data_IF_253468337168
#
_entry.id   IF_253468337168
#
_cell.length_a   1.000
_cell.length_b   1.000
_cell.length_c   1.000
_cell.angle_alpha   90.00
_cell.angle_beta   90.00
_cell.angle_gamma   90.00
#
_symmetry.space_group_name_H-M   'P 1'
#
loop_
_entity.id
_entity.type
_entity.pdbx_description
1 polymer ?
#
# COMPACT_ATOMS: atom_id res chain seq x y z
N UNK A 1 -15.21 21.52 -3.87
CA UNK A 1 -14.97 22.03 -2.18
C UNK A 1 -15.43 20.95 -1.15
N UNK A 2 -16.53 19.87 -1.21
CA UNK A 2 -16.31 18.84 -0.10
C UNK A 2 -15.27 18.20 -0.52
N UNK A 3 -14.75 17.64 -2.18
CA UNK A 3 -13.76 16.65 -2.21
C UNK A 3 -12.54 16.90 -2.27
N UNK A 4 -12.12 18.23 -2.31
CA UNK A 4 -10.84 18.53 -1.71
C UNK A 4 -10.53 18.85 -0.10
N UNK A 5 -11.50 19.63 0.57
CA UNK A 5 -11.65 18.67 2.29
C UNK A 5 -11.51 17.47 2.60
N UNK A 6 -12.57 16.74 2.24
CA UNK A 6 -11.85 14.98 2.25
C UNK A 6 -11.23 14.26 1.74
N UNK A 7 -10.29 15.11 0.89
CA UNK A 7 -8.87 14.44 0.19
C UNK A 7 -7.69 15.10 1.12
N UNK A 8 -7.87 16.09 1.82
CA UNK A 8 -6.92 16.35 2.68
C UNK A 8 -6.80 15.91 4.20
N UNK A 9 -8.42 15.97 3.86
CA UNK A 9 -8.63 14.81 5.85
C UNK A 9 -7.74 13.50 5.64
N UNK A 10 -8.15 13.19 4.32
CA UNK A 10 -7.61 11.48 4.19
C UNK A 10 -6.08 11.26 4.37
N UNK A 11 -5.74 12.56 3.67
CA UNK A 11 -4.26 12.99 3.87
C UNK A 11 -3.07 12.73 4.78
N UNK A 12 -3.53 13.44 6.04
CA UNK A 12 -3.88 13.58 7.21
C UNK A 12 -3.87 12.47 8.26
N UNK A 13 -5.24 11.76 7.75
CA UNK A 13 -5.25 10.66 8.74
C UNK A 13 -4.50 9.91 7.78
N UNK A 14 -3.79 9.52 7.08
CA UNK A 14 -2.73 8.93 6.32
C UNK A 14 -1.75 9.08 7.07
N UNK A 15 -1.32 10.20 6.80
CA UNK A 15 -0.06 10.36 7.42
C UNK A 15 0.08 9.85 9.17
N UNK A 16 -0.91 10.92 9.84
CA UNK A 16 -0.99 10.71 11.05
C UNK A 16 -0.46 8.71 11.57
N UNK A 17 -1.69 7.96 10.46
CA UNK A 17 -1.37 6.54 10.88
C UNK A 17 -0.09 6.26 10.77
N UNK A 18 0.54 6.45 9.68
CA UNK A 18 1.80 6.14 9.05
C UNK A 18 3.45 6.65 10.38
N UNK A 19 3.27 7.64 10.75
CA UNK A 19 3.85 7.92 11.91
C UNK A 19 3.02 7.04 13.16
N UNK A 20 1.99 7.21 13.84
CA UNK A 20 1.72 6.34 14.84
C UNK A 20 1.85 4.87 14.77
N UNK A 21 2.10 4.85 13.52
CA UNK A 21 2.57 2.99 13.24
C UNK A 21 4.32 2.22 13.50
N UNK A 22 5.18 3.57 13.79
CA UNK A 22 6.44 4.05 13.81
C UNK A 22 6.82 4.50 14.95
N UNK A 23 6.28 5.12 15.98
CA UNK A 23 6.48 5.84 17.05
C UNK A 23 6.43 4.88 18.34
N UNK A 24 7.85 5.36 18.75
CA UNK A 24 7.68 4.12 20.72
C UNK A 24 6.50 4.58 21.46
N UNK A 25 6.10 5.97 21.50
CA UNK A 25 5.68 6.56 22.31
C UNK A 25 4.24 6.27 22.43
N UNK A 26 3.70 5.29 21.05
CA UNK A 26 2.36 4.80 20.87
C UNK A 26 2.41 2.92 21.64
N UNK A 27 1.22 2.97 22.28
CA UNK A 27 1.06 1.82 22.99
C UNK A 27 1.16 0.64 21.91
N UNK A 28 1.59 -0.50 22.11
CA UNK A 28 1.75 -1.64 21.62
C UNK A 28 0.43 -2.15 20.76
N UNK A 29 -0.62 -2.55 21.44
CA UNK A 29 -1.71 -2.73 20.87
C UNK A 29 -2.61 -1.91 19.67
N UNK A 30 -2.24 -0.60 20.13
CA UNK A 30 -2.87 1.10 19.13
C UNK A 30 -1.63 0.41 17.58
N UNK A 31 -0.66 0.46 17.90
CA UNK A 31 0.47 -0.30 16.50
C UNK A 31 0.38 -1.10 16.13
N UNK A 32 -0.42 -1.96 16.73
CA UNK A 32 -0.71 -3.56 16.01
C UNK A 32 -2.03 -2.96 14.63
N UNK A 33 -2.92 -2.71 15.36
CA UNK A 33 -3.91 -2.04 15.16
C UNK A 33 -3.66 -1.12 13.19
N UNK A 34 -3.04 -0.02 13.95
CA UNK A 34 -2.57 0.70 12.94
C UNK A 34 -1.48 0.07 11.70
N UNK A 35 -0.85 -0.81 12.08
CA UNK A 35 -0.21 -1.87 10.99
C UNK A 35 -1.03 -2.84 10.43
N UNK A 36 -2.41 -3.19 11.33
CA UNK A 36 -3.24 -3.98 10.42
C UNK A 36 -3.83 -2.99 9.35
N UNK A 37 -4.73 -1.93 9.85
CA UNK A 37 -5.41 -0.96 8.76
C UNK A 37 -4.43 -0.59 7.70
N UNK A 38 -2.79 0.06 8.10
CA UNK A 38 -2.17 -0.14 6.89
C UNK A 38 -2.05 -0.78 5.64
N UNK A 39 -1.67 -2.37 6.23
CA UNK A 39 -1.61 -3.59 6.00
C UNK A 39 -2.72 -3.86 4.44
N UNK A 40 -3.91 -3.76 4.97
CA UNK A 40 -5.73 -3.68 4.82
C UNK A 40 -5.72 -2.76 3.53
N UNK A 41 -5.04 -1.44 3.68
CA UNK A 41 -4.95 -0.09 2.84
C UNK A 41 -4.17 -0.58 1.33
N UNK A 42 -3.33 -1.65 1.52
CA UNK A 42 -2.01 -1.64 1.07
C UNK A 42 -2.57 -2.68 -0.01
N UNK A 43 -3.05 -3.86 0.51
CA UNK A 43 -3.77 -4.94 0.00
C UNK A 43 -5.05 -4.44 -1.06
N UNK A 44 -5.69 -3.70 -0.43
CA UNK A 44 -6.63 -2.86 -1.28
C UNK A 44 -6.12 -2.54 -2.46
N UNK A 45 -5.48 -1.62 -2.55
CA UNK A 45 -4.47 -0.97 -3.64
C UNK A 45 -3.74 -1.85 -4.26
N UNK A 46 -3.02 -2.79 -4.03
CA UNK A 46 -2.31 -3.92 -4.80
C UNK A 46 -3.56 -5.30 -5.54
N UNK A 47 -4.92 -5.14 -4.68
CA UNK A 47 -6.15 -5.27 -5.50
C UNK A 47 -6.79 -4.67 -6.94
N UNK A 48 -6.67 -3.19 -6.74
CA UNK A 48 -7.07 -2.34 -7.58
C UNK A 48 -6.17 -2.58 -8.49
N UNK A 49 -4.60 -2.50 -8.35
CA UNK A 49 -3.83 -2.36 -9.61
C UNK A 49 -4.00 -3.62 -10.33
N UNK A 50 -4.09 -4.97 -9.79
CA UNK A 50 -3.96 -5.93 -10.72
C UNK A 50 -5.73 -6.09 -11.26
N UNK A 51 -6.86 -6.02 -10.52
CA UNK A 51 -8.13 -5.38 -11.80
C UNK A 51 -7.78 -4.69 -12.61
N UNK A 52 -7.24 -3.74 -12.52
CA UNK A 52 -7.07 -2.51 -13.58
C UNK A 52 -5.69 -2.60 -14.45
N UNK A 53 -4.84 -4.33 -14.23
CA UNK A 53 -3.87 -4.39 -15.42
C UNK A 53 -5.06 -6.01 -16.27
N UNK A 54 -5.93 -6.05 -15.76
CA UNK A 54 -6.54 -6.93 -16.31
C UNK A 54 -7.69 -6.62 -16.80
N UNK A 55 -8.33 -5.44 -16.91
CA UNK A 55 -9.34 -4.77 -17.49
C UNK A 55 -8.32 -3.94 -18.58
N UNK A 56 -7.40 -3.59 -18.23
CA UNK A 56 -6.58 -2.89 -19.34
C UNK A 56 -5.72 -4.41 -20.52
N UNK A 57 -5.60 -5.30 -20.32
CA UNK A 57 -5.50 -6.14 -21.20
C UNK A 57 -6.98 -6.55 -21.51
N UNK A 58 -8.06 -6.87 -21.10
CA UNK A 58 -9.31 -6.92 -21.76
C UNK A 58 -9.65 -5.74 -23.03
N UNK A 59 -9.55 -4.74 -22.96
CA UNK A 59 -9.31 -3.42 -23.50
C UNK A 59 -8.79 -3.31 -24.63
N UNK A 60 -7.56 -3.99 -24.85
CA UNK A 60 -6.79 -4.04 -26.03
C UNK A 60 -5.31 -3.18 -25.34
N UNK A 61 -5.48 -2.60 -24.49
CA UNK A 61 -3.96 -1.84 -23.78
C UNK A 61 -3.18 -2.41 -23.18
N UNK A 62 -2.66 -3.24 -24.45
CA UNK A 62 -1.25 -3.77 -23.66
C UNK A 62 -0.40 -3.18 -22.73
N UNK A 63 -0.01 -2.07 -23.69
CA UNK A 63 0.44 -1.28 -22.83
C UNK A 63 0.42 -0.72 -21.37
N UNK A 64 -0.75 -0.90 -20.77
CA UNK A 64 -1.40 0.05 -19.05
C UNK A 64 -1.11 -1.49 -18.44
N UNK A 65 -1.37 -2.18 -19.40
CA UNK A 65 -1.54 -3.75 -18.26
C UNK A 65 -0.16 -4.45 -18.35
N UNK A 66 0.73 -4.20 -18.85
CA UNK A 66 2.20 -4.57 -18.52
C UNK A 66 2.81 -3.62 -17.81
N UNK A 67 2.58 -1.95 -17.80
CA UNK A 67 2.51 -1.35 -16.71
C UNK A 67 2.25 -1.61 -15.16
N UNK A 68 1.10 -2.08 -15.74
CA UNK A 68 0.87 -2.01 -13.66
C UNK A 68 1.16 -3.55 -13.04
N UNK A 69 1.66 -4.29 -14.55
CA UNK A 69 2.28 -5.62 -13.80
C UNK A 69 3.54 -5.29 -13.64
N UNK A 70 4.31 -4.94 -14.05
CA UNK A 70 5.53 -3.95 -13.58
C UNK A 70 5.46 -3.16 -12.22
N UNK A 71 4.74 -2.55 -12.02
CA UNK A 71 4.28 -1.99 -10.43
C UNK A 71 4.05 -3.04 -9.60
N UNK A 72 3.21 -3.97 -9.77
CA UNK A 72 3.03 -5.31 -8.78
C UNK A 72 4.14 -6.00 -8.85
N UNK A 73 4.82 -6.18 -9.64
CA UNK A 73 6.40 -7.20 -9.83
C UNK A 73 7.28 -6.22 -8.81
N UNK A 74 7.71 -5.43 -9.31
CA UNK A 74 8.37 -4.00 -8.11
C UNK A 74 7.76 -4.13 -6.58
N UNK A 75 6.25 -4.03 -6.39
CA UNK A 75 5.72 -4.04 -5.22
C UNK A 75 6.08 -5.29 -4.25
N UNK A 76 5.81 -6.44 -5.23
CA UNK A 76 6.35 -7.85 -4.52
C UNK A 76 7.63 -7.98 -4.10
N UNK A 77 8.87 -7.48 -4.97
CA UNK A 77 10.16 -7.56 -5.06
C UNK A 77 10.82 -6.58 -3.77
N UNK A 78 10.39 -5.58 -3.62
CA UNK A 78 10.67 -4.49 -2.56
C UNK A 78 10.06 -5.42 -1.13
N UNK A 79 8.68 -6.11 -1.08
CA UNK A 79 8.03 -6.94 -0.01
C UNK A 79 9.52 -7.97 0.18
N UNK A 80 9.44 -8.88 -0.60
CA UNK A 80 10.43 -10.18 -0.55
C UNK A 80 12.32 -9.60 -0.20
N UNK A 81 12.45 -8.20 -0.37
CA UNK A 81 13.75 -7.63 0.05
C UNK A 81 14.08 -7.53 1.50
N UNK A 82 12.57 -6.86 1.71
CA UNK A 82 12.24 -6.51 2.84
C UNK A 82 12.01 -7.27 4.22
N UNK A 83 11.60 -8.95 3.24
CA UNK A 83 11.36 -10.21 4.16
C UNK A 83 12.62 -10.40 4.68
N UNK A 84 13.75 -11.13 3.86
CA UNK A 84 14.53 -11.57 2.97
C UNK A 84 16.22 -10.74 4.65
N UNK A 85 15.53 -9.06 4.26
CA UNK A 85 16.65 -8.63 4.99
C UNK A 85 16.17 -8.71 6.44
N UNK A 86 15.34 -8.70 6.74
CA UNK A 86 14.88 -9.15 8.40
C UNK A 86 15.02 -10.43 8.61
N UNK A 87 15.30 -11.47 8.04
CA UNK A 87 15.58 -13.02 8.43
C UNK A 87 16.76 -12.84 8.64
N UNK A 88 18.03 -12.44 7.49
CA UNK A 88 19.43 -12.29 7.48
C UNK A 88 19.94 -11.33 8.92
N UNK A 89 18.93 -10.96 9.42
CA UNK A 89 19.46 -9.86 10.67
C UNK A 89 18.97 -10.38 12.19
N UNK A 90 18.58 -11.56 11.96
CA UNK A 90 18.55 -12.86 13.24
C UNK A 90 19.10 -13.42 12.88
#
# INVERSE_FOLDING_TARGET
MIEAIIEELVGLAFEGMLEGSTNSRVPKPVRWILRIVLFAVYAALAGVCILVAVQSFSDGNIAMGIFMLALIALFIGFTVVKIVKRLKRK
#
